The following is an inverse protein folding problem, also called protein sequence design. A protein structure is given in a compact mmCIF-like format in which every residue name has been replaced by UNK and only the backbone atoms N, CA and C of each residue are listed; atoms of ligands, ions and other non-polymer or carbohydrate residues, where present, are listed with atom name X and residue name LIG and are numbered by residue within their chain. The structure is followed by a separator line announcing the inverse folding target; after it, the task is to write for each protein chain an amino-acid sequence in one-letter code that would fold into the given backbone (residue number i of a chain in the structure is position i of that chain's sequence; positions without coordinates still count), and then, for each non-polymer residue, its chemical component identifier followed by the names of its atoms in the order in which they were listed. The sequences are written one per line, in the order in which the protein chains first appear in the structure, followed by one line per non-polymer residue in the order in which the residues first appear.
data_IF_283267321350
#
_entry.id   IF_283267321350
#
_cell.length_a   1.000
_cell.length_b   1.000
_cell.length_c   1.000
_cell.angle_alpha   90.00
_cell.angle_beta   90.00
_cell.angle_gamma   90.00
#
_symmetry.space_group_name_H-M   'P 1'
#
loop_
_entity.id
_entity.type
_entity.pdbx_description
1 polymer ?
#
# COMPACT_ATOMS: atom_id res chain seq x y z
N UNK A 1 -36.62 -0.87 39.83
CA UNK A 1 -36.58 0.02 38.79
C UNK A 1 -35.33 0.99 38.64
N UNK A 2 -35.01 1.60 39.03
CA UNK A 2 -34.08 3.02 38.87
C UNK A 2 -32.71 2.57 38.95
N UNK A 3 -32.10 0.89 39.81
CA UNK A 3 -30.87 0.39 39.88
C UNK A 3 -30.55 -0.43 38.18
N UNK A 4 -32.13 -0.86 38.03
CA UNK A 4 -31.71 -1.77 36.43
C UNK A 4 -31.47 -0.82 35.49
N UNK A 5 -32.19 0.15 35.74
CA UNK A 5 -31.93 1.47 34.42
C UNK A 5 -30.49 1.75 34.33
N UNK A 6 -30.37 1.99 35.39
CA UNK A 6 -28.77 2.40 35.60
C UNK A 6 -27.84 1.18 34.93
N UNK A 7 -27.64 0.22 35.38
CA UNK A 7 -27.29 -0.68 35.11
C UNK A 7 -27.39 -1.24 33.47
N UNK A 8 -28.41 -0.71 33.09
CA UNK A 8 -28.66 -1.03 31.48
C UNK A 8 -27.75 0.39 30.79
N UNK A 9 -28.18 1.19 31.36
CA UNK A 9 -27.26 2.35 30.80
C UNK A 9 -26.14 2.58 30.89
N UNK A 10 -25.06 1.87 31.67
CA UNK A 10 -24.18 1.73 32.03
C UNK A 10 -23.11 0.25 31.32
N UNK A 11 -24.23 -0.59 31.05
CA UNK A 11 -23.60 -1.65 29.59
C UNK A 11 -24.41 -1.27 28.56
N UNK A 12 -25.06 -0.14 28.20
CA UNK A 12 -24.71 -0.34 26.91
C UNK A 12 -24.07 1.25 26.43
N UNK A 13 -23.91 2.27 27.42
CA UNK A 13 -22.34 2.90 27.11
C UNK A 13 -21.30 2.22 27.07
N UNK A 14 -20.80 0.89 27.97
CA UNK A 14 -19.55 0.41 27.32
C UNK A 14 -19.46 -0.31 26.34
N UNK A 15 -20.58 -0.62 25.73
CA UNK A 15 -20.76 -1.25 24.23
C UNK A 15 -20.67 -0.40 23.18
N UNK A 16 -20.84 1.15 23.27
CA UNK A 16 -20.68 2.23 22.68
C UNK A 16 -18.90 2.24 22.20
N UNK A 17 -18.52 1.76 23.77
CA UNK A 17 -16.93 2.14 23.75
C UNK A 17 -15.85 0.86 22.91
N UNK A 18 -16.87 -0.01 22.69
CA UNK A 18 -16.19 -1.26 22.15
C UNK A 18 -16.07 -1.40 20.68
N UNK A 19 -16.58 -0.54 20.23
CA UNK A 19 -16.20 -0.40 18.54
C UNK A 19 -14.82 -0.19 18.10
N UNK A 20 -13.92 -1.05 18.31
CA UNK A 20 -12.75 -0.99 17.62
C UNK A 20 -12.67 -0.65 15.82
N UNK A 21 -12.27 0.45 15.84
CA UNK A 21 -12.20 1.15 14.77
C UNK A 21 -11.47 -0.15 14.32
N UNK A 22 -11.85 -0.89 12.50
CA UNK A 22 -10.76 -1.45 11.99
C UNK A 22 -9.80 -0.93 11.14
N UNK A 23 -8.61 -1.06 10.99
CA UNK A 23 -7.78 -0.47 10.84
C UNK A 23 -7.04 -0.70 9.82
N UNK A 24 -6.58 -0.49 8.59
CA UNK A 24 -5.98 -0.71 7.37
C UNK A 24 -4.52 -1.00 8.01
N UNK A 25 -3.42 -0.84 7.17
CA UNK A 25 -2.21 -1.29 8.10
C UNK A 25 -1.90 -1.51 9.02
N UNK A 26 -1.39 -2.67 9.69
CA UNK A 26 -1.42 -3.17 10.79
C UNK A 26 -1.09 -2.10 11.87
N UNK A 27 -1.96 -2.19 12.71
CA UNK A 27 -1.70 -0.79 14.26
C UNK A 27 -1.81 0.83 13.77
N UNK A 28 -2.03 0.65 12.08
CA UNK A 28 -2.24 2.35 11.68
C UNK A 28 -3.41 2.90 11.83
N UNK A 29 -3.98 4.32 11.71
CA UNK A 29 -4.88 5.13 11.85
C UNK A 29 -5.64 5.38 10.80
N UNK A 30 -6.72 5.74 10.64
CA UNK A 30 -7.91 6.90 9.63
C UNK A 30 -7.20 7.57 8.86
N UNK A 31 -6.80 7.57 7.84
CA UNK A 31 -5.98 8.51 7.45
C UNK A 31 -7.25 9.32 7.16
N UNK A 32 -8.44 9.46 7.55
CA UNK A 32 -9.19 10.96 7.47
C UNK A 32 -9.24 11.82 6.17
N UNK A 33 -8.99 11.57 5.48
CA UNK A 33 -8.69 12.43 3.58
C UNK A 33 -7.52 13.34 3.89
N UNK A 34 -6.87 12.77 4.60
CA UNK A 34 -5.49 13.43 4.44
C UNK A 34 -4.52 13.48 3.40
N UNK A 35 -4.91 12.33 2.25
CA UNK A 35 -4.20 11.52 1.59
C UNK A 35 -4.97 11.76 0.31
N UNK A 36 -5.54 12.72 -0.10
CA UNK A 36 -6.70 12.44 -1.17
C UNK A 36 -6.06 11.79 -2.41
N UNK A 37 -5.05 11.83 -2.53
CA UNK A 37 -4.07 11.75 -4.12
C UNK A 37 -3.85 10.00 -3.82
N UNK A 38 -3.74 9.34 -2.89
CA UNK A 38 -3.68 8.14 -2.64
C UNK A 38 -4.97 7.20 -2.90
N UNK A 39 -5.03 6.47 -3.83
CA UNK A 39 -5.86 5.24 -4.52
C UNK A 39 -5.89 4.08 -4.10
N UNK A 40 -7.15 3.19 -4.42
CA UNK A 40 -7.33 1.92 -4.57
C UNK A 40 -7.14 1.40 -5.98
N UNK A 41 -5.82 0.71 -6.06
CA UNK A 41 -6.23 0.24 -7.10
C UNK A 41 -7.02 -1.33 -7.32
N UNK A 42 -7.73 -1.14 -8.53
CA UNK A 42 -8.84 -2.25 -8.38
C UNK A 42 -9.37 -3.34 -9.70
N UNK A 43 -9.39 -4.33 -9.57
CA UNK A 43 -9.96 -5.20 -11.02
C UNK A 43 -11.17 -5.75 -10.09
N UNK A 44 -11.48 -6.23 -11.56
CA UNK A 44 -13.00 -7.42 -11.42
C UNK A 44 -12.53 -8.81 -11.42
N UNK A 45 -12.90 -9.47 -10.75
CA UNK A 45 -12.58 -11.00 -10.32
C UNK A 45 -14.50 -11.84 -10.69
N UNK A 46 -14.35 -12.82 -11.18
CA UNK A 46 -15.25 -13.38 -11.41
C UNK A 46 -15.91 -14.85 -10.43
N UNK A 47 -16.72 -14.06 -9.84
CA UNK A 47 -17.22 -14.87 -8.53
C UNK A 47 -17.64 -16.16 -8.50
N UNK A 48 -17.99 -17.09 -7.87
CA UNK A 48 -18.21 -18.11 -8.05
C UNK A 48 -19.71 -18.73 -8.45
N UNK A 49 -20.31 -17.63 -8.51
CA UNK A 49 -21.79 -17.53 -8.84
C UNK A 49 -22.12 -16.84 -11.06
N UNK A 50 -20.89 -16.42 -10.83
CA UNK A 50 -20.17 -16.27 -12.66
C UNK A 50 -20.83 -14.42 -12.25
N UNK A 51 -20.76 -13.91 -11.03
CA UNK A 51 -20.66 -12.31 -11.31
C UNK A 51 -19.47 -12.28 -11.51
N UNK A 52 -19.24 -10.65 -12.06
CA UNK A 52 -17.68 -10.26 -11.79
C UNK A 52 -18.09 -9.02 -10.96
N UNK A 53 -16.84 -8.75 -9.42
CA UNK A 53 -17.47 -7.84 -8.51
C UNK A 53 -15.80 -7.37 -8.43
N UNK A 54 -15.86 -5.95 -8.23
CA UNK A 54 -14.83 -5.25 -8.09
C UNK A 54 -13.99 -5.52 -6.86
N UNK A 55 -12.40 -5.77 -6.36
CA UNK A 55 -12.06 -6.47 -5.74
C UNK A 55 -10.36 -5.49 -5.69
N UNK A 56 -10.11 -4.84 -4.20
CA UNK A 56 -8.90 -4.79 -4.15
C UNK A 56 -8.08 -5.29 -4.44
N UNK A 57 -7.01 -5.02 -5.33
CA UNK A 57 -5.58 -5.49 -5.34
C UNK A 57 -4.23 -4.69 -4.90
N UNK A 58 -4.23 -3.41 -5.06
CA UNK A 58 -3.60 -2.75 -4.16
C UNK A 58 -3.45 -1.29 -4.14
N UNK A 59 -2.39 -0.79 -3.50
CA UNK A 59 -2.62 0.71 -3.21
C UNK A 59 -1.77 1.28 -4.48
N UNK A 60 -2.12 2.52 -4.56
CA UNK A 60 -0.58 3.71 -4.96
C UNK A 60 -1.13 4.81 -4.81
N UNK A 61 -0.48 5.98 -5.73
CA UNK A 61 -0.15 7.66 -5.61
C UNK A 61 -0.62 8.33 -7.18
N UNK A 62 -1.19 9.16 -7.07
CA UNK A 62 -2.18 9.89 -7.91
C UNK A 62 -0.48 10.84 -7.97
N UNK A 63 -0.18 11.58 -8.94
CA UNK A 63 0.99 11.88 -9.19
C UNK A 63 0.82 13.36 -10.03
N UNK A 64 -0.04 13.18 -11.21
CA UNK A 64 -0.45 13.57 -12.32
C UNK A 64 -1.89 13.69 -12.51
N UNK A 65 -2.72 14.52 -12.99
CA UNK A 65 -4.20 14.12 -12.71
C UNK A 65 -4.50 12.66 -13.97
N UNK A 66 -3.20 12.37 -14.56
CA UNK A 66 -4.18 10.93 -15.06
C UNK A 66 -2.97 9.78 -14.61
N UNK A 67 -1.67 10.45 -13.87
CA UNK A 67 -1.09 9.10 -13.28
C UNK A 67 -0.62 8.81 -12.55
N UNK A 68 -0.96 7.86 -12.12
CA UNK A 68 -1.24 6.63 -10.66
C UNK A 68 -0.15 5.92 -10.61
N UNK A 69 0.88 6.04 -10.02
CA UNK A 69 2.06 5.31 -9.39
C UNK A 69 1.66 4.21 -8.49
N UNK A 70 2.21 3.05 -8.80
CA UNK A 70 2.03 1.88 -7.74
C UNK A 70 3.14 0.83 -7.87
N UNK A 71 2.92 -0.44 -7.32
CA UNK A 71 4.20 -1.54 -7.88
C UNK A 71 4.34 -2.13 -9.00
N UNK A 72 5.16 -2.92 -9.79
CA UNK A 72 5.45 -3.36 -10.45
C UNK A 72 4.68 -4.77 -10.36
N UNK A 73 4.26 -5.55 -9.07
CA UNK A 73 4.13 -6.91 -9.44
C UNK A 73 2.83 -6.60 -9.36
N UNK A 74 1.95 -5.72 -9.14
CA UNK A 74 0.28 -4.90 -9.11
C UNK A 74 0.02 -5.18 -10.91
N UNK A 75 0.38 -4.19 -11.51
CA UNK A 75 0.33 -4.23 -12.93
C UNK A 75 1.19 -4.94 -13.65
N UNK A 76 2.37 -6.04 -13.10
CA UNK A 76 2.33 -7.38 -14.15
C UNK A 76 1.02 -8.17 -14.36
N UNK A 77 0.47 -8.36 -13.14
CA UNK A 77 -1.07 -9.04 -12.46
C UNK A 77 -1.72 -8.77 -13.58
N UNK A 78 -2.18 -7.53 -13.44
CA UNK A 78 -3.04 -6.95 -14.40
C UNK A 78 -2.97 -7.05 -15.90
N UNK A 79 -1.63 -6.67 -16.31
CA UNK A 79 -1.18 -7.55 -17.79
C UNK A 79 -1.46 -8.61 -18.19
N UNK A 80 -0.55 -9.82 -17.21
CA UNK A 80 -0.36 -11.12 -17.45
C UNK A 80 -2.03 -11.65 -17.39
N UNK A 81 -2.87 -11.02 -16.82
CA UNK A 81 -4.52 -11.58 -16.61
C UNK A 81 -5.42 -10.72 -17.43
N UNK A 82 -4.62 -10.15 -18.29
CA UNK A 82 -5.52 -9.22 -19.05
C UNK A 82 -6.71 -8.74 -18.17
N UNK A 83 -6.47 -7.82 -17.14
CA UNK A 83 -7.91 -7.76 -15.86
C UNK A 83 -8.18 -7.14 -16.58
N UNK A 84 -9.18 -5.88 -16.49
CA UNK A 84 -10.01 -4.63 -15.94
C UNK A 84 -8.72 -3.99 -14.96
N UNK A 85 -8.59 -2.62 -15.14
CA UNK A 85 -8.02 -1.93 -14.10
C UNK A 85 -8.67 -0.57 -14.03
N UNK A 86 -8.48 -0.31 -12.58
CA UNK A 86 -9.43 1.28 -12.34
C UNK A 86 -8.70 1.20 -11.27
N UNK A 87 -9.25 2.67 -10.77
CA UNK A 87 -8.77 3.01 -9.60
C UNK A 87 -9.60 3.93 -8.56
N UNK A 88 -9.81 3.60 -7.53
CA UNK A 88 -10.72 4.95 -6.17
C UNK A 88 -9.68 5.31 -5.74
N UNK A 89 -10.39 6.54 -5.39
CA UNK A 89 -9.85 7.45 -4.61
C UNK A 89 -10.78 7.73 -3.40
N UNK A 90 -11.88 7.00 -3.37
CA UNK A 90 -13.02 7.31 -2.04
C UNK A 90 -11.83 6.99 -0.81
N UNK A 91 -12.05 8.14 0.19
CA UNK A 91 -11.64 7.66 1.31
C UNK A 91 -12.14 5.59 1.68
N UNK A 92 -13.57 5.53 1.92
CA UNK A 92 -13.56 4.02 1.92
C UNK A 92 -14.08 3.35 0.31
N UNK A 93 -13.40 1.67 0.23
CA UNK A 93 -13.48 1.33 -0.90
C UNK A 93 -14.86 0.10 -0.34
N UNK A 94 -15.82 0.44 -1.22
CA UNK A 94 -16.72 -0.63 -1.16
C UNK A 94 -17.45 -0.89 -2.75
N UNK A 95 -17.22 -2.27 -2.89
CA UNK A 95 -17.01 -2.87 -3.48
C UNK A 95 -18.73 -2.92 -4.14
N UNK A 96 -18.42 -2.08 -5.65
CA UNK A 96 -20.03 -1.86 -6.62
C UNK A 96 -20.67 -0.55 -6.24
N UNK A 97 -19.79 -0.17 -5.74
CA UNK A 97 -20.36 1.59 -4.81
C UNK A 97 -19.39 2.56 -5.07
N UNK A 98 -17.86 2.15 -4.77
CA UNK A 98 -17.28 3.30 -5.04
C UNK A 98 -16.83 3.86 -6.50
N UNK A 99 -16.22 5.28 -6.24
CA UNK A 99 -16.33 5.30 -8.19
C UNK A 99 -15.00 4.82 -8.70
N UNK A 100 -15.07 4.83 -9.41
CA UNK A 100 -13.53 3.54 -10.10
C UNK A 100 -13.50 4.67 -11.71
N UNK A 101 -11.76 4.96 -12.28
CA UNK A 101 -11.51 5.37 -12.89
C UNK A 101 -10.75 4.49 -13.43
N UNK A 102 -11.32 4.09 -14.99
CA UNK A 102 -10.42 3.16 -15.83
C UNK A 102 -9.15 3.70 -15.94
N UNK A 103 -8.36 2.58 -16.11
CA UNK A 103 -7.24 3.16 -17.44
C UNK A 103 -6.36 1.94 -17.44
N UNK A 104 -4.78 2.44 -18.12
CA UNK A 104 -4.31 1.03 -18.49
C UNK A 104 -2.82 1.31 -17.80
N UNK A 105 -2.50 0.07 -17.36
CA UNK A 105 -1.30 -0.22 -16.80
C UNK A 105 0.10 -0.59 -17.25
N UNK A 106 1.19 0.04 -16.87
CA UNK A 106 2.47 0.00 -17.36
C UNK A 106 3.65 -0.80 -16.57
N UNK A 107 4.18 -1.53 -16.65
CA UNK A 107 5.23 -2.51 -16.13
C UNK A 107 6.45 -1.51 -16.36
N UNK A 108 7.88 -1.21 -15.29
CA UNK A 108 8.67 -1.04 -15.56
C UNK A 108 9.64 -2.26 -16.49
N UNK A 109 10.25 -1.23 -17.64
CA UNK A 109 10.67 -2.43 -18.55
C UNK A 109 12.02 -3.36 -17.86
N UNK A 110 13.02 -2.81 -16.84
CA UNK A 110 13.76 -3.78 -15.89
C UNK A 110 13.04 -4.28 -14.94
N UNK A 111 12.14 -4.73 -14.45
CA UNK A 111 10.85 -5.60 -13.39
C UNK A 111 11.28 -6.77 -13.75
N UNK A 112 11.69 -7.86 -12.81
CA UNK A 112 12.02 -8.95 -12.86
C UNK A 112 11.93 -9.61 -11.83
N UNK A 113 11.09 -11.00 -11.60
CA UNK A 113 11.08 -11.73 -10.61
C UNK A 113 11.90 -12.63 -10.98
N UNK A 114 12.87 -13.14 -10.04
CA UNK A 114 13.59 -14.09 -10.51
C UNK A 114 14.97 -14.05 -10.63
N UNK A 115 15.66 -12.15 -10.87
CA UNK A 115 16.83 -12.19 -10.83
C UNK A 115 17.53 -11.83 -10.14
N UNK A 116 16.67 -12.21 -8.64
CA UNK A 116 17.88 -12.32 -7.56
C UNK A 116 19.00 -13.80 -7.68
N UNK A 117 20.13 -13.72 -6.68
CA UNK A 117 21.17 -14.98 -6.62
C UNK A 117 20.71 -15.82 -6.32
N UNK A 118 21.16 -16.95 -6.27
CA UNK A 118 20.33 -18.68 -5.97
C UNK A 118 20.13 -17.89 -4.41
N UNK A 119 19.26 -18.71 -4.15
CA UNK A 119 18.34 -19.04 -2.74
C UNK A 119 17.55 -17.31 -2.51
N UNK A 120 17.39 -16.37 -3.21
CA UNK A 120 16.46 -15.57 -3.54
C UNK A 120 15.77 -15.05 -4.46
N UNK A 121 15.65 -15.93 -5.69
CA UNK A 121 15.22 -15.71 -6.63
C UNK A 121 13.80 -15.25 -6.92
N UNK A 122 13.25 -15.34 -5.78
CA UNK A 122 11.36 -15.11 -5.66
C UNK A 122 11.29 -13.30 -5.32
N UNK A 123 12.45 -12.72 -4.86
CA UNK A 123 12.82 -10.93 -5.16
C UNK A 123 12.21 -10.57 -6.68
N UNK A 124 11.38 -9.74 -6.59
CA UNK A 124 11.50 -8.68 -7.33
C UNK A 124 12.61 -7.64 -7.85
N UNK A 125 12.71 -7.29 -8.76
CA UNK A 125 13.95 -6.30 -8.70
C UNK A 125 12.79 -4.87 -9.84
N UNK A 126 12.99 -3.53 -9.41
CA UNK A 126 12.26 -2.28 -10.03
C UNK A 126 10.90 -2.64 -10.34
N UNK A 127 10.40 -3.09 -8.92
CA UNK A 127 9.43 -3.18 -8.53
C UNK A 127 8.20 -1.98 -8.80
N UNK A 128 8.04 -1.34 -9.99
CA UNK A 128 7.85 -0.09 -10.09
C UNK A 128 6.70 -0.37 -11.30
N UNK A 129 5.27 0.33 -11.20
CA UNK A 129 4.36 0.39 -12.28
C UNK A 129 3.79 1.33 -12.35
N UNK A 130 2.83 1.97 -13.15
CA UNK A 130 2.26 3.30 -13.71
C UNK A 130 0.93 2.31 -13.97
N UNK A 131 -0.11 3.53 -13.41
CA UNK A 131 -1.31 3.50 -14.39
C UNK A 131 -1.64 4.72 -14.87
N UNK A 132 -2.11 4.62 -16.51
CA UNK A 132 -2.65 6.07 -16.87
C UNK A 132 -3.86 5.62 -16.54
N UNK A 133 -4.47 6.70 -16.67
CA UNK A 133 -5.94 6.80 -15.98
C UNK A 133 -6.54 7.30 -17.13
N UNK A 134 -7.69 6.97 -17.66
CA UNK A 134 -8.55 7.21 -19.00
C UNK A 134 -8.63 8.50 -19.38
N UNK A 135 -9.54 9.20 -17.67
CA UNK A 135 -10.00 10.71 -17.28
C UNK A 135 -8.76 11.09 -16.71
N UNK A 136 -8.82 12.47 -16.93
CA UNK A 136 -8.05 13.40 -15.59
C UNK A 136 -9.03 13.51 -14.39
N UNK A 137 -8.61 12.98 -13.21
CA UNK A 137 -8.39 13.33 -11.93
C UNK A 137 -8.24 14.29 -11.33
N UNK A 138 -8.89 15.59 -11.33
CA UNK A 138 -8.45 16.79 -10.51
C UNK A 138 -8.19 17.05 -9.23
N UNK A 139 -7.39 17.02 -8.40
CA UNK A 139 -6.99 17.40 -7.01
C UNK A 139 -6.12 18.92 -6.82
N UNK A 140 -6.70 19.05 -5.54
CA UNK A 140 -5.78 20.51 -4.71
C UNK A 140 -4.29 20.06 -5.07
N UNK A 141 -4.03 18.49 -4.58
CA UNK A 141 -2.49 18.06 -4.50
C UNK A 141 -2.17 17.08 -4.94
N UNK A 142 -1.22 16.79 -5.71
CA UNK A 142 -0.67 15.37 -6.05
C UNK A 142 0.70 15.05 -5.09
N UNK A 143 0.30 13.48 -5.25
CA UNK A 143 2.37 13.26 -4.86
C UNK A 143 3.32 13.38 -5.74
N UNK A 144 4.30 13.41 -5.35
CA UNK A 144 5.39 14.48 -6.32
C UNK A 144 6.37 13.18 -6.28
N UNK A 145 7.51 13.09 -7.26
CA UNK A 145 8.64 12.46 -7.32
C UNK A 145 10.02 13.21 -6.76
N UNK A 146 10.53 12.22 -5.95
CA UNK A 146 11.46 12.74 -5.18
C UNK A 146 12.83 13.36 -6.07
N UNK A 147 14.23 14.10 -5.22
CA UNK A 147 14.75 13.91 -6.31
C UNK A 147 15.99 12.87 -6.65
N UNK A 148 16.62 12.56 -7.58
CA UNK A 148 17.43 11.13 -7.38
C UNK A 148 18.44 11.26 -6.49
N UNK A 149 18.40 9.93 -5.97
CA UNK A 149 19.11 9.68 -5.16
C UNK A 149 18.66 10.38 -3.42
N UNK A 150 17.44 11.07 -3.34
CA UNK A 150 17.35 11.29 -1.86
C UNK A 150 17.25 10.25 -0.96
N UNK A 151 17.07 9.13 -1.30
CA UNK A 151 16.42 7.92 -0.38
C UNK A 151 18.26 7.94 0.66
N UNK A 152 19.53 8.28 -0.12
CA UNK A 152 21.09 7.84 0.30
C UNK A 152 21.15 9.32 1.17
N UNK A 153 20.67 10.10 1.17
CA UNK A 153 20.99 11.48 2.61
C UNK A 153 20.11 11.30 3.37
N UNK A 154 19.22 9.85 3.62
CA UNK A 154 18.21 9.47 4.80
C UNK A 154 18.58 9.39 6.02
N UNK A 155 18.48 9.49 7.17
CA UNK A 155 19.28 9.27 8.28
C UNK A 155 18.75 8.06 8.70
N UNK A 156 19.06 6.97 9.30
CA UNK A 156 18.45 5.91 9.97
C UNK A 156 17.80 6.19 11.17
N UNK A 157 16.34 5.45 11.12
CA UNK A 157 14.92 6.05 11.94
C UNK A 157 14.37 7.52 11.86
N UNK A 158 14.82 8.10 10.13
CA UNK A 158 13.80 8.96 9.55
C UNK A 158 12.68 8.39 9.48
N UNK A 159 11.40 9.19 9.95
CA UNK A 159 9.91 9.06 10.10
C UNK A 159 9.61 8.96 8.90
N UNK A 160 8.72 8.18 7.96
CA UNK A 160 8.17 8.06 6.98
C UNK A 160 6.40 7.80 7.22
N UNK A 161 5.44 8.15 6.59
CA UNK A 161 4.46 8.21 6.04
C UNK A 161 3.94 6.68 5.03
N UNK A 162 3.16 5.98 5.57
CA UNK A 162 2.85 4.62 4.60
C UNK A 162 0.98 5.29 5.15
N UNK A 163 0.68 4.89 3.28
CA UNK A 163 -0.81 5.64 3.38
C UNK A 163 -1.03 4.17 2.10
N UNK A 164 -2.15 3.44 3.00
CA UNK A 164 -2.57 2.44 2.13
C UNK A 164 -4.06 2.00 2.09
N UNK A 165 -4.96 0.79 1.39
CA UNK A 165 -5.90 0.01 1.92
C UNK A 165 -5.66 -1.43 2.35
N UNK A 166 -4.91 -1.51 2.49
CA UNK A 166 -4.30 -3.06 3.10
C UNK A 166 -5.05 -3.64 3.89
N UNK A 167 -4.68 -4.52 4.36
CA UNK A 167 -5.39 -5.57 5.71
C UNK A 167 -4.73 -5.01 6.88
N UNK A 168 -5.36 -5.26 8.17
CA UNK A 168 -5.23 -4.71 9.26
C UNK A 168 -5.12 -5.79 10.22
N UNK A 169 -5.65 -6.77 9.82
CA UNK A 169 -5.71 -7.81 10.66
C UNK A 169 -6.16 -9.30 9.89
N UNK A 170 -5.96 -10.22 11.13
CA UNK A 170 -6.17 -11.40 10.67
C UNK A 170 -7.27 -12.43 11.30
N UNK A 171 -8.30 -12.63 10.61
CA UNK A 171 -9.29 -13.52 11.36
C UNK A 171 -8.84 -14.79 11.96
N UNK A 172 -8.70 -14.62 13.04
CA UNK A 172 -8.78 -16.34 13.92
C UNK A 172 -9.71 -17.43 14.06
N UNK A 173 -9.28 -18.39 13.24
CA UNK A 173 -10.25 -19.38 13.07
C UNK A 173 -9.74 -20.72 12.65
N UNK A 174 -9.73 -21.99 13.32
CA UNK A 174 -8.72 -23.40 12.82
C UNK A 174 -8.56 -23.53 11.32
N UNK A 175 -8.37 -22.58 10.43
CA UNK A 175 -7.78 -22.60 9.15
C UNK A 175 -6.30 -22.12 9.01
N UNK A 176 -5.88 -21.72 7.51
CA UNK A 176 -5.06 -20.10 7.00
C UNK A 176 -5.72 -19.33 7.99
N UNK A 177 -4.86 -18.55 8.05
CA UNK A 177 -5.40 -16.87 8.44
C UNK A 177 -5.98 -16.20 7.29
N UNK A 178 -6.84 -15.31 7.21
CA UNK A 178 -7.48 -14.94 6.07
C UNK A 178 -7.65 -13.20 6.61
N UNK A 179 -6.90 -12.40 5.48
CA UNK A 179 -6.83 -10.90 5.93
C UNK A 179 -7.95 -10.71 5.99
N UNK A 180 -8.17 -9.59 6.94
CA UNK A 180 -9.29 -8.37 7.24
C UNK A 180 -9.17 -7.21 6.99
N UNK A 181 -9.91 -6.82 5.63
CA UNK A 181 -9.51 -5.68 4.64
C UNK A 181 -10.64 -4.65 5.88
N UNK A 182 -9.94 -3.39 6.58
CA UNK A 182 -11.20 -2.32 6.91
C UNK A 182 -11.41 -1.83 5.05
N UNK A 183 -12.26 -1.18 5.65
CA UNK A 183 -13.42 -0.53 4.40
C UNK A 183 -12.82 0.84 4.40
N UNK A 184 -11.59 1.59 4.48
CA UNK A 184 -10.88 2.90 4.60
C UNK A 184 -9.76 2.85 4.46
N UNK A 185 -9.33 4.03 3.88
CA UNK A 185 -7.65 4.35 3.36
C UNK A 185 -7.31 4.40 5.00
N UNK A 186 -5.83 4.02 5.30
CA UNK A 186 -5.09 4.10 6.88
C UNK A 186 -3.73 4.88 6.45
N UNK A 187 -3.28 5.22 7.38
CA UNK A 187 -1.80 5.28 7.40
C UNK A 187 -0.87 5.54 8.76
N UNK A 188 0.15 4.73 8.64
CA UNK A 188 0.99 4.92 10.22
C UNK A 188 2.24 5.45 9.68
N UNK A 189 3.26 5.70 10.89
CA UNK A 189 4.39 6.06 10.97
C UNK A 189 5.01 4.80 10.76
N UNK A 190 6.01 5.08 10.04
CA UNK A 190 7.39 3.72 9.91
C UNK A 190 9.00 4.36 9.67
N UNK A 191 9.72 4.05 9.86
CA UNK A 191 11.13 4.42 10.21
C UNK A 191 12.15 3.77 9.19
N UNK A 192 12.91 4.38 8.78
CA UNK A 192 13.91 4.18 8.04
C UNK A 192 14.82 3.68 7.99
N UNK A 193 15.23 2.38 7.86
CA UNK A 193 16.48 1.74 8.51
C UNK A 193 17.68 1.15 7.67
N UNK A 194 17.79 1.93 6.32
CA UNK A 194 18.54 1.83 5.40
C UNK A 194 18.18 0.81 3.93
N UNK A 195 19.07 0.99 3.09
CA UNK A 195 19.04 0.21 2.00
C UNK A 195 19.57 -1.11 1.60
N UNK A 196 20.32 -1.75 2.80
CA UNK A 196 21.29 -2.78 3.36
C UNK A 196 19.79 -4.15 3.66
N UNK A 197 20.70 -5.19 2.94
CA UNK A 197 19.75 -6.36 3.73
C UNK A 197 19.68 -7.73 2.54
N UNK A 198 18.72 -7.97 2.70
CA UNK A 198 18.42 -9.27 1.90
C UNK A 198 17.80 -8.43 0.37
N UNK A 199 17.17 -7.90 0.29
CA UNK A 199 16.57 -6.80 -0.66
C UNK A 199 17.48 -6.30 -1.94
N UNK A 200 18.81 -6.07 -0.93
CA UNK A 200 20.22 -5.74 -2.16
C UNK A 200 21.09 -6.66 -2.93
N UNK A 201 20.46 -8.30 -2.60
CA UNK A 201 20.54 -8.93 -3.64
C UNK A 201 19.73 -9.31 -4.87
N UNK A 202 18.88 -8.15 -5.33
CA UNK A 202 18.31 -8.27 -7.03
C UNK A 202 19.17 -7.15 -7.29
N UNK A 203 20.13 -6.51 -6.70
CA UNK A 203 21.00 -5.24 -7.56
C UNK A 203 20.76 -3.98 -6.79
N UNK A 204 22.03 -3.03 -7.02
CA UNK A 204 22.53 -2.00 -6.46
C UNK A 204 21.37 -1.26 -6.08
N UNK A 205 21.09 -1.74 -4.47
CA UNK A 205 20.17 -0.61 -3.94
C UNK A 205 18.69 -0.27 -4.17
N UNK A 206 18.28 -0.91 -4.73
CA UNK A 206 17.08 -0.91 -5.56
C UNK A 206 16.01 -0.60 -4.14
N UNK A 207 16.21 -1.46 -3.07
CA UNK A 207 14.90 -1.35 -1.96
C UNK A 207 15.12 -0.54 -0.68
N UNK A 208 14.12 0.09 -0.14
CA UNK A 208 15.12 1.01 1.23
C UNK A 208 13.75 -0.20 2.24
N UNK A 209 14.57 -0.52 3.44
CA UNK A 209 14.13 -1.41 4.61
C UNK A 209 13.27 -0.43 5.69
N UNK A 210 11.96 -0.25 6.22
CA UNK A 210 11.42 0.15 7.14
C UNK A 210 11.21 -0.57 7.96
N UNK A 211 11.23 -0.34 9.11
CA UNK A 211 10.16 -1.25 10.17
C UNK A 211 8.88 -1.39 10.08
N UNK A 212 8.37 -2.63 10.46
CA UNK A 212 7.68 -3.22 10.12
C UNK A 212 6.28 -3.34 11.48
N UNK A 213 5.35 -4.27 11.17
CA UNK A 213 4.86 -4.76 12.17
C UNK A 213 5.17 -5.30 13.31
N UNK A 214 5.34 -5.31 14.70
CA UNK A 214 5.89 -5.87 15.61
C UNK A 214 7.46 -4.98 16.15
N UNK A 215 7.69 -4.47 15.26
CA UNK A 215 8.87 -3.59 15.50
C UNK A 215 8.92 -2.33 15.80
N UNK A 216 10.16 -1.53 15.86
CA UNK A 216 9.99 0.44 16.54
C UNK A 216 8.78 0.52 17.75
N UNK A 217 8.12 1.63 17.74
CA UNK A 217 7.54 2.32 18.98
C UNK A 217 6.09 2.41 18.00
N UNK A 218 5.54 1.35 18.40
CA UNK A 218 3.82 0.87 17.63
C UNK A 218 3.75 0.02 17.06
N UNK A 219 4.55 -0.36 16.07
CA UNK A 219 5.03 -2.02 15.85
C UNK A 219 3.99 -1.75 14.04
N UNK A 220 3.50 -0.48 13.74
CA UNK A 220 2.85 -0.27 12.50
C UNK A 220 3.56 -1.10 11.71
N UNK A 221 2.65 -1.31 10.75
CA UNK A 221 3.34 -1.98 9.23
C UNK A 221 2.45 -2.38 8.01
N UNK A 222 2.99 -2.69 6.94
CA UNK A 222 2.48 -2.58 5.51
C UNK A 222 1.84 -4.28 5.62
N UNK A 223 0.55 -4.50 4.87
CA UNK A 223 0.30 -5.92 5.18
C UNK A 223 -0.23 -5.84 3.12
N UNK A 224 -1.23 -7.16 2.78
CA UNK A 224 -1.90 -7.20 1.75
C UNK A 224 -2.76 -6.34 1.64
N UNK A 225 -2.12 -5.88 -0.16
CA UNK A 225 -3.26 -4.83 -0.21
C UNK A 225 -2.17 -3.51 -0.44
N UNK A 226 -1.59 -3.25 0.66
CA UNK A 226 -0.55 -1.92 0.52
C UNK A 226 0.27 -1.92 -0.37
N UNK A 227 0.18 -2.85 -1.01
CA UNK A 227 1.55 -3.00 -1.96
C UNK A 227 1.18 -1.38 -3.68
N UNK A 228 2.22 -1.33 -3.12
CA UNK A 228 2.33 -0.02 -4.28
C UNK A 228 2.03 1.44 -3.16
N UNK A 229 1.44 1.46 -2.18
CA UNK A 229 1.32 2.25 -1.33
C UNK A 229 2.65 3.24 -1.19
N UNK A 230 2.38 4.66 -1.17
CA UNK A 230 3.24 5.44 -0.95
C UNK A 230 4.43 5.30 0.56
N UNK A 231 5.48 5.77 0.13
CA UNK A 231 5.75 6.07 1.99
C UNK A 231 6.60 7.62 1.34
N UNK A 232 5.54 8.25 1.81
CA UNK A 232 5.99 9.87 1.84
C UNK A 232 7.38 10.41 3.03
N UNK A 233 8.17 11.27 2.61
CA UNK A 233 8.41 12.09 3.42
C UNK A 233 8.01 13.09 4.54
N UNK A 234 8.14 13.45 5.35
CA UNK A 234 7.64 14.83 6.62
C UNK A 234 6.49 15.42 5.87
N UNK A 235 6.82 16.19 4.64
CA UNK A 235 5.85 16.84 3.56
C UNK A 235 4.95 16.49 3.11
N UNK A 236 4.33 15.38 3.73
CA UNK A 236 3.33 14.01 3.29
C UNK A 236 3.01 14.35 1.87
N UNK A 237 4.18 14.43 0.43
CA UNK A 237 3.65 14.37 -0.85
C UNK A 237 4.85 13.85 -1.61
N UNK A 238 6.10 14.05 -1.26
CA UNK A 238 6.99 12.93 -1.63
C UNK A 238 7.16 11.48 -1.69
N UNK A 239 6.98 11.16 -2.85
CA UNK A 239 6.86 9.70 -2.99
C UNK A 239 8.48 9.17 -2.61
N UNK A 240 8.96 8.67 -1.79
CA UNK A 240 10.41 8.15 -1.78
C UNK A 240 10.48 6.61 -2.32
N UNK A 241 9.39 5.95 -1.96
CA UNK A 241 9.50 4.56 -2.51
C UNK A 241 7.94 4.35 -2.02
N UNK A 242 7.82 3.02 -3.08
CA UNK A 242 6.20 1.97 -3.13
C UNK A 242 6.38 0.94 -2.01
N UNK A 243 5.29 0.71 -1.53
CA UNK A 243 5.66 -0.57 -0.66
C UNK A 243 5.29 -1.93 -1.77
N UNK A 244 6.45 -2.39 -1.41
CA UNK A 244 7.13 -3.61 -2.26
C UNK A 244 6.52 -5.09 -1.54
N UNK A 245 7.55 -5.63 -0.55
CA UNK A 245 7.45 -6.88 0.28
C UNK A 245 7.89 -7.06 1.69
N UNK A 246 7.17 -7.92 1.97
CA UNK A 246 7.41 -7.95 3.65
C UNK A 246 8.71 -9.68 3.59
N UNK A 247 9.25 -9.98 4.78
CA UNK A 247 9.33 -11.08 5.11
C UNK A 247 8.63 -12.18 5.11
N UNK A 248 9.03 -13.81 4.51
CA UNK A 248 7.82 -14.78 5.42
C UNK A 248 8.33 -14.93 6.32
N UNK A 249 7.18 -14.82 7.17
CA UNK A 249 6.87 -15.13 8.20
C UNK A 249 5.95 -15.90 8.96
N UNK A 250 6.33 -16.47 10.66
CA UNK A 250 4.76 -17.86 10.78
C UNK A 250 3.86 -16.68 10.96
N UNK A 251 4.00 -15.57 11.23
CA UNK A 251 2.93 -14.05 11.29
C UNK A 251 3.45 -13.60 10.17
N UNK A 252 1.44 -13.35 9.79
CA UNK A 252 1.18 -12.51 8.22
C UNK A 252 1.78 -11.01 8.87
N UNK A 253 2.31 -10.27 7.81
CA UNK A 253 2.63 -8.81 7.55
C UNK A 253 3.35 -8.60 8.93
N UNK A 254 4.20 -9.27 9.32
CA UNK A 254 5.55 -9.03 10.61
C UNK A 254 6.85 -9.26 10.19
N UNK A 255 7.60 -8.10 11.05
CA UNK A 255 8.93 -7.82 10.82
C UNK A 255 9.35 -6.46 9.99
N UNK A 256 10.43 -6.66 9.23
CA UNK A 256 10.73 -4.99 8.41
C UNK A 256 9.72 -5.07 6.95
N UNK A 257 9.81 -4.19 7.15
CA UNK A 257 9.18 -3.77 5.26
C UNK A 257 9.57 -3.48 4.22
N UNK A 258 10.14 -3.67 3.03
CA UNK A 258 11.15 -3.50 1.66
C UNK A 258 9.82 -2.59 1.07
N UNK A 259 10.39 -1.43 0.24
CA UNK A 259 9.74 -0.46 -0.46
C UNK A 259 10.90 -0.43 -1.38
N UNK A 260 10.18 -0.49 -2.91
CA UNK A 260 11.15 -0.18 -3.92
C UNK A 260 11.28 1.80 -3.68
N UNK A 261 12.52 2.07 -4.38
CA UNK A 261 13.01 3.27 -4.49
C UNK A 261 12.31 3.86 -5.48
N UNK A 262 11.67 5.26 -5.16
CA UNK A 262 11.33 5.80 -6.46
C UNK A 262 12.33 6.62 -7.03
N UNK A 263 13.55 6.75 -6.04
CA UNK A 263 14.71 8.28 -6.27
C UNK A 263 15.35 7.76 -7.30
N UNK A 264 15.61 6.58 -7.97
CA UNK A 264 16.53 6.35 -8.72
C UNK A 264 16.45 6.54 -9.96
N UNK A 265 17.72 7.03 -10.34
CA UNK A 265 17.62 7.72 -12.24
C UNK A 265 16.98 6.99 -13.08
N UNK A 266 16.82 6.03 -13.23
CA UNK A 266 16.06 4.63 -14.08
C UNK A 266 14.47 5.09 -13.67
N UNK A 267 14.08 4.90 -12.29
CA UNK A 267 12.70 4.74 -12.57
C UNK A 267 12.10 6.01 -12.32
N UNK A 268 12.65 7.35 -11.99
CA UNK A 268 12.88 8.72 -12.48
C UNK A 268 12.29 8.76 -13.76
N UNK A 269 13.52 8.63 -14.65
CA UNK A 269 13.30 8.97 -16.37
C UNK A 269 11.57 7.77 -16.27
N UNK A 270 11.60 6.81 -16.12
CA UNK A 270 10.67 5.90 -16.78
C UNK A 270 9.68 6.32 -16.12
N UNK A 271 9.15 6.95 -15.10
CA UNK A 271 7.99 7.57 -14.69
C UNK A 271 7.60 8.73 -14.95
N UNK A 272 8.48 9.43 -15.38
CA UNK A 272 8.28 11.24 -15.91
C UNK A 272 8.13 11.07 -17.01
N UNK A 273 8.53 10.30 -17.75
CA UNK A 273 7.72 9.98 -19.29
C UNK A 273 6.15 9.61 -19.36
N UNK A 274 5.54 9.10 -18.59
CA UNK A 274 4.12 9.67 -18.62
C UNK A 274 3.57 11.24 -18.20
N UNK A 275 4.62 11.74 -17.60
CA UNK A 275 3.90 13.19 -17.00
C UNK A 275 4.30 14.12 -18.11
#
# INVERSE_FOLDING_TARGET
MRRLILLMATMALAILMASGVAQAIINGEPDGNMHPYVGALVTEVEGEDGQTEPVLLCSGTLISPTVFLTAGHCTEFLIQEDLPTYVSFDTTFVPGQSELVSGTPYLHPDYCVGCGPPGVKWLPGYDVGVVVLDEPVEMETYGTLPSANLVDTLQKRSPLTVVGYGANDFATGGGAQQPIYPDSRQMATTEYLGTQGIANQVGEDVFMKTTGSGMGQGGEGTCYGDSGGPLFLDDQTTVVAVTSFGPTSAIPCSGPDYAQRVDLQVVLEWVSSFL
#
